data_IF_946902328003
#
_entry.id   IF_946902328003
#
_cell.length_a   1.000
_cell.length_b   1.000
_cell.length_c   1.000
_cell.angle_alpha   90.00
_cell.angle_beta   90.00
_cell.angle_gamma   90.00
#
_symmetry.space_group_name_H-M   'P 1'
#
loop_
_entity.id
_entity.type
_entity.pdbx_description
1 polymer ?
#
# COMPACT_ATOMS: atom_id res chain seq x y z
N UNK A 1 -8.95 -2.13 9.74
CA UNK A 1 -9.97 -2.06 8.86
C UNK A 1 -9.27 -2.45 7.25
N UNK A 2 -9.13 -3.53 6.58
CA UNK A 2 -8.71 -3.57 5.32
C UNK A 2 -9.68 -3.23 4.35
N UNK A 3 -8.98 -2.59 3.09
CA UNK A 3 -9.87 -2.53 1.90
C UNK A 3 -10.00 -3.61 1.14
N UNK A 4 -11.60 -4.18 0.78
CA UNK A 4 -11.66 -5.10 0.10
C UNK A 4 -11.08 -5.51 -1.41
N UNK A 5 -10.11 -4.66 -2.05
CA UNK A 5 -9.43 -4.22 -3.14
C UNK A 5 -7.96 -5.21 -2.87
N UNK A 6 -8.08 -6.00 -3.34
CA UNK A 6 -6.32 -6.72 -3.33
C UNK A 6 -5.73 -6.34 -4.15
N UNK A 7 -4.12 -5.78 -3.55
CA UNK A 7 -3.17 -4.92 -4.69
C UNK A 7 -2.24 -5.90 -4.43
N UNK A 8 -1.51 -5.82 -5.14
CA UNK A 8 -0.53 -7.11 -5.77
C UNK A 8 0.67 -5.83 -5.09
N UNK A 9 1.95 -6.33 -4.48
CA UNK A 9 2.91 -5.82 -3.66
C UNK A 9 3.73 -5.05 -5.09
N UNK A 10 3.68 -5.62 -6.08
CA UNK A 10 4.51 -4.66 -7.43
C UNK A 10 3.91 -3.34 -7.54
N UNK A 11 2.29 -3.06 -7.39
CA UNK A 11 1.43 -1.71 -7.59
C UNK A 11 1.88 -0.79 -6.15
N UNK A 12 2.46 -1.04 -5.13
CA UNK A 12 3.03 -0.57 -4.13
C UNK A 12 4.83 -0.19 -4.16
N UNK A 13 5.33 -0.96 -4.80
CA UNK A 13 6.53 -1.15 -5.48
C UNK A 13 6.64 0.46 -6.20
N UNK A 14 5.71 0.44 -7.73
CA UNK A 14 5.73 1.08 -8.46
C UNK A 14 5.28 3.00 -8.36
N UNK A 15 3.90 2.85 -6.91
CA UNK A 15 3.74 4.17 -6.31
C UNK A 15 4.77 4.45 -5.45
N UNK A 16 5.77 3.89 -4.98
CA UNK A 16 7.19 4.71 -4.54
C UNK A 16 7.99 5.14 -5.51
N UNK A 17 8.40 4.89 -6.97
CA UNK A 17 9.34 4.62 -7.65
C UNK A 17 8.64 6.23 -8.59
N UNK A 18 7.57 6.22 -8.27
CA UNK A 18 6.73 7.67 -9.13
C UNK A 18 6.78 8.26 -7.93
N UNK A 19 6.47 8.38 -6.75
CA UNK A 19 6.53 9.78 -5.58
C UNK A 19 7.95 9.66 -5.47
N UNK A 20 9.11 8.90 -5.34
CA UNK A 20 10.59 9.49 -5.45
C UNK A 20 11.50 9.88 -6.66
N UNK A 21 10.57 9.24 -7.87
CA UNK A 21 11.21 9.64 -8.76
C UNK A 21 12.40 9.05 -9.64
N UNK A 22 12.44 7.62 -9.09
CA UNK A 22 13.72 6.54 -8.88
C UNK A 22 12.90 5.40 -9.48
N UNK A 23 13.59 4.65 -9.96
CA UNK A 23 13.75 3.12 -10.44
C UNK A 23 14.48 2.27 -9.48
N UNK A 24 13.31 1.21 -8.60
CA UNK A 24 13.43 0.71 -7.65
C UNK A 24 14.35 -0.61 -8.11
N UNK A 25 15.45 -1.19 -8.03
CA UNK A 25 16.31 -2.42 -7.89
C UNK A 25 15.64 -3.22 -7.19
N UNK A 26 14.61 -4.67 -7.86
CA UNK A 26 14.35 -5.62 -7.40
C UNK A 26 15.22 -6.49 -7.56
N UNK A 27 15.27 -7.52 -6.31
CA UNK A 27 15.79 -8.23 -5.57
C UNK A 27 14.47 -9.52 -5.47
N UNK A 28 14.32 -10.51 -6.61
CA UNK A 28 13.12 -11.53 -6.37
C UNK A 28 13.87 -12.63 -5.23
N UNK A 29 13.51 -12.55 -4.20
CA UNK A 29 13.52 -13.95 -3.72
C UNK A 29 12.53 -15.12 -3.18
N UNK A 30 13.10 -16.08 -2.35
CA UNK A 30 12.35 -17.23 -1.87
C UNK A 30 11.23 -16.69 -0.82
N UNK A 31 9.86 -16.69 -0.70
CA UNK A 31 8.87 -17.24 0.21
C UNK A 31 9.05 -16.97 1.73
N UNK A 32 9.09 -16.31 2.24
CA UNK A 32 9.45 -16.33 4.17
C UNK A 32 8.84 -17.26 4.47
N UNK A 33 9.11 -17.87 5.88
CA UNK A 33 8.41 -19.15 5.99
C UNK A 33 7.74 -18.01 7.17
N UNK A 34 6.36 -18.03 6.93
CA UNK A 34 5.31 -17.59 7.44
C UNK A 34 4.16 -16.06 6.63
N UNK A 35 5.12 -16.47 5.04
CA UNK A 35 4.02 -15.56 4.50
C UNK A 35 2.65 -16.60 3.58
N UNK A 36 1.67 -15.95 3.79
CA UNK A 36 0.70 -16.28 3.03
C UNK A 36 0.09 -15.72 1.65
N UNK A 37 0.42 -16.76 0.77
CA UNK A 37 0.61 -16.04 -0.54
C UNK A 37 -0.39 -15.02 -1.04
N UNK A 38 -2.17 -15.32 -0.35
CA UNK A 38 -2.46 -14.36 -0.71
C UNK A 38 -3.54 -14.24 0.50
N UNK A 39 -3.73 -13.21 1.07
CA UNK A 39 -5.17 -12.32 2.06
C UNK A 39 -5.63 -11.51 1.39
N UNK A 40 -6.87 -11.27 1.91
CA UNK A 40 -8.07 -10.54 1.88
C UNK A 40 -8.71 -9.90 2.75
N UNK A 41 -9.36 -8.58 3.22
CA UNK A 41 -10.39 -8.44 4.36
C UNK A 41 -11.82 -8.30 3.13
N UNK A 42 -12.55 -9.38 3.56
CA UNK A 42 -14.04 -8.82 3.19
C UNK A 42 -14.49 -7.69 4.27
N UNK A 43 -15.03 -6.85 4.01
CA UNK A 43 -15.01 -5.83 4.90
C UNK A 43 -16.94 -5.34 4.66
N UNK A 44 -17.40 -6.38 3.57
CA UNK A 44 -18.84 -6.27 3.54
C UNK A 44 -19.64 -5.53 5.10
N UNK A 45 -19.38 -6.03 6.35
CA UNK A 45 -20.15 -6.12 7.68
C UNK A 45 -20.25 -5.07 8.03
N UNK A 46 -19.03 -4.70 7.78
CA UNK A 46 -18.40 -3.32 8.43
C UNK A 46 -19.08 -2.23 7.80
N UNK A 47 -19.10 -1.93 6.23
CA UNK A 47 -19.69 -1.15 5.66
C UNK A 47 -21.40 -1.68 5.65
N UNK A 48 -21.79 -2.31 5.96
CA UNK A 48 -23.25 -2.49 6.45
C UNK A 48 -23.56 -1.69 7.80
N UNK A 49 -22.60 -2.15 8.62
CA UNK A 49 -22.74 -1.84 10.30
C UNK A 49 -22.85 -0.09 10.45
N UNK A 50 -21.72 0.90 9.55
CA UNK A 50 -21.29 1.90 9.66
C UNK A 50 -21.03 2.83 8.86
N UNK A 51 -21.82 2.29 7.62
CA UNK A 51 -21.19 3.46 6.05
C UNK A 51 -20.15 3.72 6.12
N UNK A 52 -19.18 3.11 6.04
CA UNK A 52 -17.86 3.84 5.75
C UNK A 52 -17.21 2.45 4.91
N UNK A 53 -16.61 3.27 3.92
CA UNK A 53 -15.43 2.01 3.05
C UNK A 53 -14.12 2.92 2.90
N UNK A 54 -13.15 2.27 2.91
CA UNK A 54 -11.89 3.45 2.53
C UNK A 54 -11.70 3.30 1.01
N UNK A 55 -11.43 5.07 0.58
CA UNK A 55 -11.35 5.27 -0.95
C UNK A 55 -9.77 5.49 -1.53
N UNK A 56 -9.03 5.54 -0.33
CA UNK A 56 -7.59 5.90 -0.36
C UNK A 56 -7.25 4.77 -1.53
N UNK A 57 -7.01 5.25 -2.43
CA UNK A 57 -5.56 4.53 -3.72
C UNK A 57 -4.41 4.26 -2.86
N UNK A 58 -3.70 2.87 -3.36
CA UNK A 58 -2.26 2.46 -3.21
C UNK A 58 -1.75 3.93 -3.43
N UNK A 59 -1.88 4.13 -4.47
CA UNK A 59 -1.19 5.35 -5.88
C UNK A 59 -0.78 6.80 -4.22
N UNK A 60 -2.16 7.07 -4.17
CA UNK A 60 -2.49 8.51 -3.16
C UNK A 60 -2.25 8.26 -1.67
N UNK A 61 -2.28 6.67 -1.12
CA UNK A 61 -1.93 7.00 -0.15
C UNK A 61 0.06 6.67 0.16
N UNK A 62 0.34 6.29 -0.67
CA UNK A 62 2.00 5.80 -0.75
C UNK A 62 2.50 7.65 -1.02
N UNK A 63 2.37 8.17 -2.10
CA UNK A 63 2.24 9.37 -1.89
C UNK A 63 2.25 10.21 -1.18
N UNK A 64 0.88 10.37 -0.02
CA UNK A 64 0.76 11.18 1.27
C UNK A 64 1.99 10.90 2.10
N UNK A 65 2.43 9.39 2.50
CA UNK A 65 3.09 9.07 3.11
C UNK A 65 4.77 9.56 2.94
N UNK A 66 4.93 9.27 1.37
CA UNK A 66 6.34 9.36 0.92
C UNK A 66 6.69 11.47 1.08
N UNK A 67 5.62 11.83 0.93
CA UNK A 67 5.50 13.83 1.71
C UNK A 67 5.90 13.50 3.08
N UNK A 68 4.99 13.06 3.49
CA UNK A 68 5.15 13.31 5.34
C UNK A 68 6.58 12.89 5.75
N UNK A 69 7.19 11.56 4.95
CA UNK A 69 8.64 10.95 5.47
C UNK A 69 9.47 12.20 5.36
N UNK A 70 9.91 12.55 4.16
CA UNK A 70 10.72 13.96 3.75
C UNK A 70 10.06 15.04 4.24
N UNK A 71 9.40 15.33 4.67
CA UNK A 71 9.32 16.50 5.93
C UNK A 71 9.35 16.04 7.38
N UNK A 72 9.05 15.16 7.51
CA UNK A 72 9.95 14.61 8.72
C UNK A 72 11.06 14.75 9.02
N UNK A 73 11.84 13.92 8.16
CA UNK A 73 13.28 14.50 8.12
C UNK A 73 13.75 15.26 7.62
N UNK A 74 13.42 16.64 7.67
CA UNK A 74 13.67 17.35 6.60
C UNK A 74 14.39 17.25 5.49
N UNK A 75 14.04 16.44 4.48
CA UNK A 75 15.15 15.78 3.01
C UNK A 75 13.97 16.68 2.04
N UNK A 76 13.81 17.87 2.09
CA UNK A 76 12.80 19.04 1.11
C UNK A 76 12.50 20.27 1.98
#
# INVERSE_FOLDING_TARGET
IGNNNPVKLAAYVEALENALGRKAIIELLPLQAGDVPDTFADTSALEQAVGYRPTTTVAEGVGRFVDWYQAYFGLT
#
